data_IF_254761443890
#
_entry.id   IF_254761443890
#
_cell.length_a   1.000
_cell.length_b   1.000
_cell.length_c   1.000
_cell.angle_alpha   90.00
_cell.angle_beta   90.00
_cell.angle_gamma   90.00
#
_symmetry.space_group_name_H-M   'P 1'
#
loop_
_entity.id
_entity.type
_entity.pdbx_description
1 polymer ?
#
# COMPACT_ATOMS: atom_id res chain seq x y z
N UNK A 1 -10.12 33.78 23.29
CA UNK A 1 -11.19 34.67 23.39
C UNK A 1 -11.17 34.23 24.65
N UNK A 2 -10.69 34.13 25.85
CA UNK A 2 -10.62 34.06 27.55
C UNK A 2 -10.72 35.57 27.84
N UNK A 3 -11.96 35.84 27.82
CA UNK A 3 -12.45 37.21 28.54
C UNK A 3 -14.01 37.14 29.03
N UNK A 4 -14.10 35.91 30.10
CA UNK A 4 -15.94 36.46 30.91
C UNK A 4 -15.92 35.48 31.91
N UNK A 5 -15.20 35.45 32.79
CA UNK A 5 -15.72 35.45 34.41
C UNK A 5 -14.57 35.52 35.49
N UNK A 6 -14.17 37.06 35.28
CA UNK A 6 -13.36 37.91 36.89
C UNK A 6 -15.09 38.02 37.64
N UNK A 7 -15.86 38.10 37.28
CA UNK A 7 -17.12 38.71 38.10
C UNK A 7 -17.54 37.44 38.89
N UNK A 8 -17.51 36.47 39.49
CA UNK A 8 -18.28 35.40 39.62
C UNK A 8 -16.97 35.05 40.96
N UNK A 9 -16.26 35.62 41.79
CA UNK A 9 -15.20 35.43 42.27
C UNK A 9 -15.34 35.55 44.01
N UNK A 10 -16.45 37.12 44.00
CA UNK A 10 -16.95 37.66 45.50
C UNK A 10 -18.50 37.52 45.49
N UNK A 11 -19.08 36.67 45.60
CA UNK A 11 -20.07 36.97 46.32
C UNK A 11 -20.21 35.68 47.70
N UNK A 12 -20.31 36.48 48.50
CA UNK A 12 -20.54 36.18 49.88
C UNK A 12 -20.45 34.70 50.27
N UNK A 13 -19.07 34.20 50.94
CA UNK A 13 -18.90 33.54 51.85
C UNK A 13 -20.02 33.27 53.22
N UNK A 14 -21.64 32.78 52.91
CA UNK A 14 -22.20 32.45 53.63
C UNK A 14 -21.66 31.04 54.10
N UNK A 15 -21.16 30.52 54.70
CA UNK A 15 -20.50 28.90 54.87
C UNK A 15 -22.19 28.47 55.51
N UNK A 16 -22.24 27.37 55.06
CA UNK A 16 -23.72 26.76 54.67
C UNK A 16 -23.36 26.21 56.63
N UNK A 17 -24.61 25.81 57.20
CA UNK A 17 -23.95 25.15 58.53
C UNK A 17 -23.62 24.09 57.91
N UNK A 18 -22.58 23.36 59.08
CA UNK A 18 -21.56 22.33 59.23
C UNK A 18 -22.32 21.06 58.60
N UNK A 19 -23.63 20.52 58.86
CA UNK A 19 -24.40 19.64 59.13
C UNK A 19 -24.63 19.88 57.58
N UNK A 20 -25.33 21.16 56.82
CA UNK A 20 -25.33 20.81 55.04
C UNK A 20 -24.19 20.92 54.23
N UNK A 21 -23.00 21.32 54.86
CA UNK A 21 -21.94 21.03 54.03
C UNK A 21 -21.15 19.77 53.98
N UNK A 22 -21.56 18.58 55.06
CA UNK A 22 -21.46 16.77 55.37
C UNK A 22 -22.31 16.50 54.53
N UNK A 23 -23.53 16.94 54.30
CA UNK A 23 -24.90 16.02 53.60
C UNK A 23 -24.27 16.56 51.91
N UNK A 24 -23.98 17.82 51.53
CA UNK A 24 -23.33 18.13 50.03
C UNK A 24 -22.14 17.14 49.99
N UNK A 25 -21.51 17.25 50.66
CA UNK A 25 -20.25 15.90 50.54
C UNK A 25 -20.74 14.79 50.13
N UNK A 26 -21.17 14.23 50.98
CA UNK A 26 -21.91 12.77 50.83
C UNK A 26 -22.59 12.65 49.48
N UNK A 27 -23.54 13.33 49.44
CA UNK A 27 -24.06 13.75 48.11
C UNK A 27 -23.03 14.00 46.54
N UNK A 28 -22.21 14.53 46.85
CA UNK A 28 -21.33 14.43 45.25
C UNK A 28 -20.85 13.26 45.50
N UNK A 29 -20.37 12.93 46.25
CA UNK A 29 -19.70 11.79 45.77
C UNK A 29 -20.36 9.90 45.84
N UNK A 30 -21.87 10.27 45.90
CA UNK A 30 -23.04 9.82 45.54
C UNK A 30 -23.09 9.70 44.18
N UNK A 31 -23.05 8.30 43.35
CA UNK A 31 -23.10 8.13 41.88
C UNK A 31 -24.97 8.25 41.41
N UNK A 32 -25.32 8.01 42.54
CA UNK A 32 -26.93 7.52 42.29
C UNK A 32 -27.45 9.29 42.47
N UNK A 33 -26.83 10.01 42.71
CA UNK A 33 -27.41 11.48 42.73
C UNK A 33 -27.07 12.31 41.92
N UNK A 34 -28.16 13.18 41.49
CA UNK A 34 -28.30 14.12 40.45
C UNK A 34 -26.84 15.33 40.53
N UNK A 35 -27.00 15.72 41.80
CA UNK A 35 -25.94 16.51 41.90
C UNK A 35 -24.29 15.58 42.25
N UNK A 36 -24.25 14.64 41.77
CA UNK A 36 -22.78 13.74 41.80
C UNK A 36 -22.06 14.74 40.84
N UNK A 37 -20.54 15.31 41.97
CA UNK A 37 -19.57 15.81 40.72
C UNK A 37 -19.01 14.96 39.96
N UNK A 38 -19.11 13.92 39.85
CA UNK A 38 -18.59 12.89 38.79
C UNK A 38 -19.22 12.43 37.48
N UNK A 39 -20.05 13.66 37.08
CA UNK A 39 -20.41 13.38 36.13
C UNK A 39 -20.20 13.83 34.46
N UNK A 40 -20.16 13.11 33.86
CA UNK A 40 -19.69 13.24 32.46
C UNK A 40 -19.51 12.41 31.31
N UNK A 41 -20.50 13.38 30.32
CA UNK A 41 -20.71 12.81 29.30
C UNK A 41 -19.64 12.08 28.16
N UNK A 42 -19.77 10.68 27.99
CA UNK A 42 -18.70 10.03 26.35
C UNK A 42 -19.87 9.85 25.73
N UNK A 43 -18.72 9.95 24.34
CA UNK A 43 -19.73 9.68 22.68
C UNK A 43 -19.43 8.54 22.51
N UNK A 44 -20.81 7.57 22.26
CA UNK A 44 -20.25 5.99 21.52
C UNK A 44 -20.95 6.17 20.18
N UNK A 45 -20.67 5.87 19.29
CA UNK A 45 -21.03 5.92 17.78
C UNK A 45 -21.85 4.42 18.02
N UNK A 46 -22.88 5.14 16.78
CA UNK A 46 -24.43 4.47 16.54
C UNK A 46 -24.44 4.37 15.49
N UNK A 47 -25.14 3.28 14.47
CA UNK A 47 -25.60 3.56 13.22
C UNK A 47 -26.67 4.49 13.32
N UNK A 48 -26.84 5.23 11.97
CA UNK A 48 -27.91 6.07 11.76
C UNK A 48 -28.90 5.86 11.80
N UNK A 49 -29.86 5.15 11.84
CA UNK A 49 -31.04 3.98 11.72
C UNK A 49 -31.51 4.10 13.41
N UNK A 50 -30.36 3.69 14.46
CA UNK A 50 -30.67 3.28 16.04
C UNK A 50 -30.62 4.69 16.59
N UNK A 51 -30.31 5.85 15.46
CA UNK A 51 -29.74 7.15 16.40
C UNK A 51 -31.21 7.97 17.23
N UNK A 52 -32.91 7.58 16.50
CA UNK A 52 -33.89 7.94 17.53
C UNK A 52 -34.05 7.33 18.35
N UNK A 53 -33.61 5.85 18.40
CA UNK A 53 -33.85 5.03 19.41
C UNK A 53 -33.47 5.50 21.11
N UNK A 54 -32.54 6.51 21.15
CA UNK A 54 -31.62 6.74 21.82
C UNK A 54 -32.10 8.28 22.84
N UNK A 55 -32.53 7.81 23.70
CA UNK A 55 -33.05 9.29 24.65
C UNK A 55 -32.68 9.15 25.85
N UNK A 56 -32.72 10.65 26.75
CA UNK A 56 -32.21 10.47 28.60
C UNK A 56 -32.87 9.39 29.24
N UNK A 57 -31.65 8.70 29.87
CA UNK A 57 -32.24 8.35 31.08
C UNK A 57 -32.92 8.77 32.16
N UNK A 58 -33.06 7.83 33.60
CA UNK A 58 -33.52 8.42 34.67
C UNK A 58 -33.02 9.34 35.16
N UNK A 59 -31.93 9.18 35.29
CA UNK A 59 -30.92 9.91 35.80
C UNK A 59 -30.36 10.90 35.55
N UNK A 60 -30.51 11.11 33.56
CA UNK A 60 -30.19 12.27 32.99
C UNK A 60 -30.78 13.66 32.99
N UNK A 61 -30.02 14.44 32.91
CA UNK A 61 -30.58 15.97 33.36
C UNK A 61 -30.86 16.63 31.67
N UNK A 62 -32.35 16.28 31.24
CA UNK A 62 -32.32 17.19 29.80
C UNK A 62 -31.68 18.11 29.31
N UNK A 63 -31.19 19.13 30.36
CA UNK A 63 -30.66 19.96 29.75
C UNK A 63 -28.67 20.10 29.09
N UNK A 64 -28.51 19.15 30.54
CA UNK A 64 -26.85 18.69 29.87
C UNK A 64 -26.73 17.59 28.87
N UNK A 65 -28.06 16.44 28.52
CA UNK A 65 -28.00 15.95 27.55
C UNK A 65 -28.03 17.14 26.32
N UNK A 66 -29.19 17.60 26.46
CA UNK A 66 -28.96 18.56 25.33
C UNK A 66 -27.58 19.39 25.05
N UNK A 67 -27.14 19.81 25.72
CA UNK A 67 -25.82 20.54 25.94
C UNK A 67 -24.81 19.14 25.37
N UNK A 68 -24.36 18.54 25.44
CA UNK A 68 -23.65 17.27 24.45
C UNK A 68 -24.35 16.95 23.24
N UNK A 69 -25.35 16.91 23.31
CA UNK A 69 -25.95 16.98 21.91
C UNK A 69 -25.19 17.22 20.52
N UNK A 70 -25.31 18.87 21.35
CA UNK A 70 -25.00 20.18 20.88
C UNK A 70 -23.51 20.31 20.79
N UNK A 71 -22.43 19.89 21.93
CA UNK A 71 -21.25 19.85 21.65
C UNK A 71 -20.38 17.98 21.21
N UNK A 72 -21.66 17.83 20.12
CA UNK A 72 -21.17 16.41 19.71
C UNK A 72 -20.26 16.31 18.30
N UNK A 73 -18.96 15.10 18.44
CA UNK A 73 -17.48 15.61 17.80
C UNK A 73 -17.58 15.58 16.15
N UNK A 74 -19.00 14.53 15.84
CA UNK A 74 -19.16 13.97 14.93
C UNK A 74 -20.71 13.18 14.40
N UNK A 75 -21.04 13.30 13.47
CA UNK A 75 -22.57 12.87 12.92
C UNK A 75 -22.69 11.70 13.64
N UNK A 76 -24.00 11.01 14.32
CA UNK A 76 -24.25 9.34 15.04
C UNK A 76 -23.55 9.23 16.06
N UNK A 77 -22.54 9.73 16.61
CA UNK A 77 -22.10 9.78 18.17
C UNK A 77 -23.21 10.13 19.00
N UNK A 78 -23.51 9.27 19.47
CA UNK A 78 -24.72 9.60 20.82
C UNK A 78 -23.96 9.54 22.48
N UNK A 79 -24.19 11.02 23.53
CA UNK A 79 -24.08 11.64 24.55
C UNK A 79 -24.40 9.62 25.56
N UNK A 80 -23.65 9.32 26.45
CA UNK A 80 -23.49 8.44 27.57
C UNK A 80 -23.34 8.45 28.51
N UNK A 81 -24.38 9.05 29.68
CA UNK A 81 -23.60 9.45 31.18
C UNK A 81 -22.98 8.65 31.84
N UNK A 82 -21.92 8.85 31.96
CA UNK A 82 -21.02 8.49 33.00
C UNK A 82 -20.47 8.75 34.66
N UNK A 83 -21.66 8.49 35.29
CA UNK A 83 -21.51 8.89 36.80
C UNK A 83 -21.04 7.92 37.71
N UNK A 84 -19.71 8.82 38.17
CA UNK A 84 -19.05 8.42 38.75
C UNK A 84 -17.80 7.12 38.39
N UNK A 85 -16.83 6.65 39.50
CA UNK A 85 -15.74 5.84 38.94
C UNK A 85 -16.20 4.51 38.04
N UNK A 86 -17.51 3.80 38.92
CA UNK A 86 -17.77 2.75 38.13
C UNK A 86 -18.03 2.69 36.83
N UNK A 87 -18.87 3.56 36.57
CA UNK A 87 -19.32 4.11 34.71
C UNK A 87 -17.87 3.74 34.08
N UNK A 88 -16.78 4.63 34.73
CA UNK A 88 -15.33 4.73 34.00
C UNK A 88 -14.91 3.24 33.55
N UNK A 89 -15.12 2.71 35.04
CA UNK A 89 -14.35 1.10 34.93
C UNK A 89 -15.44 0.23 33.72
N UNK A 90 -16.09 0.65 33.55
CA UNK A 90 -17.55 -0.24 32.75
C UNK A 90 -16.75 0.43 31.23
N UNK A 91 -16.62 1.86 31.21
CA UNK A 91 -16.05 1.91 29.54
C UNK A 91 -14.54 1.27 28.97
N UNK A 92 -13.49 1.49 30.33
CA UNK A 92 -12.39 0.61 30.31
C UNK A 92 -12.28 -0.62 30.04
N UNK A 93 -13.08 -1.55 30.24
CA UNK A 93 -14.04 -3.02 29.97
C UNK A 93 -14.02 -3.03 28.85
N UNK A 94 -15.04 -2.25 28.31
CA UNK A 94 -15.60 -2.00 26.87
C UNK A 94 -14.19 -1.54 26.41
N UNK A 95 -13.69 -0.83 26.35
CA UNK A 95 -12.15 -0.92 25.55
C UNK A 95 -11.61 -1.08 25.28
N UNK A 96 -11.38 -2.41 26.49
CA UNK A 96 -11.06 -3.75 26.42
C UNK A 96 -10.62 -5.00 25.66
N UNK A 97 -12.72 -4.96 25.50
CA UNK A 97 -12.84 -5.81 24.67
C UNK A 97 -12.90 -5.43 23.16
N UNK A 98 -13.06 -4.22 23.05
CA UNK A 98 -13.43 -3.87 21.39
C UNK A 98 -11.19 -3.75 21.09
N UNK A 99 -10.28 -3.94 21.92
CA UNK A 99 -9.07 -3.63 21.22
C UNK A 99 -8.62 -5.37 20.90
N UNK A 100 -9.44 -5.96 21.89
CA UNK A 100 -9.09 -7.42 21.54
C UNK A 100 -9.44 -8.14 20.09
N UNK A 101 -10.99 -7.68 19.62
CA UNK A 101 -11.62 -7.72 18.89
C UNK A 101 -10.87 -7.43 17.49
N UNK A 102 -10.39 -5.75 17.48
CA UNK A 102 -9.45 -5.60 16.59
C UNK A 102 -8.38 -6.16 16.36
N UNK A 103 -7.40 -6.55 17.45
CA UNK A 103 -6.17 -7.13 17.20
C UNK A 103 -6.93 -8.94 16.35
N UNK A 104 -7.72 -9.25 16.62
CA UNK A 104 -8.27 -10.58 16.01
C UNK A 104 -8.50 -10.34 14.43
N UNK A 105 -8.82 -8.94 14.79
CA UNK A 105 -9.27 -8.83 12.86
C UNK A 105 -8.01 -8.64 12.52
N UNK A 106 -7.19 -7.26 13.17
CA UNK A 106 -6.28 -7.32 12.30
C UNK A 106 -4.88 -8.47 11.95
N UNK A 107 -4.78 -9.55 12.89
CA UNK A 107 -3.85 -11.36 12.93
C UNK A 107 -4.83 -11.64 11.84
N UNK A 108 -6.61 -11.56 11.45
CA UNK A 108 -6.66 -12.15 10.32
C UNK A 108 -6.61 -11.55 9.06
N UNK A 109 -6.64 -10.23 9.40
CA UNK A 109 -5.86 -9.81 7.72
C UNK A 109 -4.53 -9.86 7.22
N UNK A 110 -3.88 -10.06 8.59
CA UNK A 110 -2.24 -10.70 8.70
C UNK A 110 -2.20 -12.24 7.59
N UNK A 111 -3.00 -13.14 8.54
CA UNK A 111 -2.96 -14.34 7.95
C UNK A 111 -3.71 -14.39 6.64
N UNK A 112 -4.92 -13.50 6.06
CA UNK A 112 -5.00 -13.63 4.84
C UNK A 112 -3.70 -12.79 3.80
N UNK A 113 -2.97 -11.72 3.73
CA UNK A 113 -1.78 -11.54 3.20
C UNK A 113 -0.87 -12.13 3.36
N UNK A 114 -0.04 -13.38 4.77
CA UNK A 114 0.79 -14.13 4.39
C UNK A 114 0.45 -15.46 3.24
N UNK A 115 -0.90 -15.47 3.58
CA UNK A 115 -1.83 -16.50 2.32
C UNK A 115 -1.33 -16.56 1.54
N UNK A 116 -2.02 -14.76 0.51
CA UNK A 116 -1.49 -14.33 -0.70
C UNK A 116 -0.35 -14.26 -0.76
N UNK A 117 0.53 -13.81 -0.03
CA UNK A 117 2.38 -14.03 -0.74
C UNK A 117 2.66 -15.23 -0.67
N UNK A 118 2.78 -16.12 0.15
CA UNK A 118 3.21 -17.45 0.33
C UNK A 118 2.54 -18.00 -1.37
N UNK A 119 1.49 -18.25 -1.45
CA UNK A 119 0.47 -18.06 -2.61
C UNK A 119 1.39 -17.95 -4.42
N UNK A 120 1.22 -16.45 -4.18
CA UNK A 120 2.26 -15.88 -5.10
C UNK A 120 3.83 -16.36 -5.32
N UNK A 121 4.17 -16.31 -4.15
CA UNK A 121 5.97 -16.86 -4.46
C UNK A 121 6.48 -17.99 -4.79
N UNK A 122 5.02 -18.89 -3.99
CA UNK A 122 5.63 -20.66 -4.27
C UNK A 122 5.08 -20.68 -5.73
N UNK A 123 3.68 -20.30 -5.65
CA UNK A 123 2.57 -21.13 -7.44
C UNK A 123 2.80 -20.36 -8.26
N UNK A 124 2.69 -19.40 -8.00
CA UNK A 124 2.25 -18.24 -9.63
C UNK A 124 3.89 -18.01 -9.68
N UNK A 125 4.85 -17.12 -9.38
CA UNK A 125 5.59 -17.22 -10.14
C UNK A 125 6.31 -18.15 -10.98
N UNK A 126 6.56 -19.03 -10.49
CA UNK A 126 7.01 -20.55 -10.72
C UNK A 126 5.74 -21.18 -11.90
N UNK A 127 5.39 -20.92 -11.86
CA UNK A 127 3.91 -20.98 -12.95
C UNK A 127 4.18 -20.25 -13.90
N UNK A 128 4.37 -18.88 -13.51
CA UNK A 128 4.37 -17.77 -15.03
C UNK A 128 5.66 -18.01 -14.97
N UNK A 129 6.85 -18.66 -14.75
CA UNK A 129 8.19 -18.99 -15.60
C UNK A 129 8.10 -20.16 -16.29
N UNK A 130 7.01 -21.20 -15.89
CA UNK A 130 7.25 -22.42 -16.28
C UNK A 130 6.57 -21.91 -17.80
N UNK A 131 5.21 -21.27 -17.53
CA UNK A 131 4.74 -20.76 -18.92
C UNK A 131 5.29 -20.41 -20.19
N UNK A 132 6.25 -19.15 -19.39
CA UNK A 132 7.02 -18.59 -20.32
C UNK A 132 8.14 -19.15 -20.90
N UNK A 133 8.56 -20.06 -20.37
CA UNK A 133 9.69 -21.39 -20.65
C UNK A 133 8.69 -21.96 -22.16
N UNK A 134 7.85 -22.79 -21.33
CA UNK A 134 7.36 -23.59 -22.42
C UNK A 134 6.29 -22.41 -23.87
N UNK A 135 6.16 -21.56 -23.79
CA UNK A 135 5.64 -20.42 -24.50
C UNK A 135 6.84 -20.74 -25.49
N UNK A 136 7.90 -20.18 -25.28
CA UNK A 136 9.09 -19.61 -25.73
C UNK A 136 9.35 -20.93 -26.81
N UNK A 137 9.02 -22.55 -25.94
CA UNK A 137 9.64 -23.91 -27.08
C UNK A 137 8.41 -24.02 -27.90
N UNK A 138 7.03 -23.72 -27.60
CA UNK A 138 5.74 -24.11 -28.67
C UNK A 138 5.96 -22.78 -29.66
N UNK A 139 6.66 -21.62 -29.46
CA UNK A 139 7.09 -20.74 -30.46
C UNK A 139 8.03 -21.03 -31.51
N UNK A 140 9.20 -21.71 -31.08
CA UNK A 140 10.06 -21.94 -32.07
C UNK A 140 9.73 -23.84 -32.62
N UNK A 141 8.77 -24.14 -32.18
CA UNK A 141 7.83 -25.75 -32.75
C UNK A 141 6.89 -24.93 -33.98
N UNK A 142 6.39 -23.82 -33.13
CA UNK A 142 5.89 -23.32 -34.12
C UNK A 142 5.86 -22.67 -35.34
N UNK A 143 7.15 -21.79 -35.22
CA UNK A 143 8.29 -21.56 -36.46
C UNK A 143 9.00 -22.70 -37.09
N UNK A 144 9.62 -23.57 -36.17
CA UNK A 144 10.00 -24.86 -37.31
C UNK A 144 9.06 -25.29 -38.32
N UNK A 145 7.42 -25.18 -37.95
CA UNK A 145 6.53 -26.25 -38.66
C UNK A 145 6.24 -25.08 -39.36
N UNK A 146 5.98 -23.96 -39.35
CA UNK A 146 5.39 -22.71 -40.22
C UNK A 146 6.82 -22.97 -41.75
N UNK A 147 8.21 -23.13 -41.20
CA UNK A 147 9.00 -23.22 -42.32
C UNK A 147 9.01 -24.21 -43.21
N UNK A 148 8.58 -25.67 -42.42
CA UNK A 148 8.62 -27.00 -43.00
C UNK A 148 6.97 -26.68 -44.39
N UNK A 149 6.37 -26.10 -43.31
CA UNK A 149 5.31 -25.75 -44.41
C UNK A 149 4.83 -25.38 -45.86
N UNK A 150 6.10 -24.20 -45.22
CA UNK A 150 6.55 -23.45 -46.33
C UNK A 150 7.44 -24.07 -47.81
N UNK A 151 8.12 -24.50 -46.97
CA UNK A 151 9.21 -25.70 -47.99
C UNK A 151 8.81 -26.79 -48.55
N UNK A 152 7.60 -27.28 -48.00
CA UNK A 152 7.09 -27.76 -48.76
C UNK A 152 5.78 -27.49 -49.66
N UNK A 153 5.31 -26.53 -49.34
CA UNK A 153 4.14 -25.65 -50.19
C UNK A 153 4.70 -25.66 -51.23
N UNK A 154 5.75 -24.42 -51.36
CA UNK A 154 6.85 -24.16 -52.24
C UNK A 154 7.47 -24.45 -52.95
N UNK A 155 7.67 -26.06 -53.18
CA UNK A 155 8.91 -26.62 -53.85
C UNK A 155 8.05 -26.94 -55.25
N UNK A 156 9.26 -26.27 -55.44
CA UNK A 156 9.26 -26.33 -57.53
C UNK A 156 8.87 -25.16 -58.01
N UNK A 157 8.00 -23.99 -57.22
CA UNK A 157 8.31 -23.01 -57.82
C UNK A 157 9.35 -21.90 -57.98
N UNK A 158 9.26 -20.87 -58.78
CA UNK A 158 10.88 -19.88 -58.56
C UNK A 158 10.49 -19.19 -57.05
N UNK A 159 11.57 -18.80 -56.53
CA UNK A 159 11.43 -18.30 -55.73
C UNK A 159 11.39 -16.59 -55.92
N UNK A 160 10.34 -16.14 -54.96
CA UNK A 160 9.27 -15.32 -54.89
C UNK A 160 10.20 -13.56 -54.64
N UNK A 161 9.96 -12.53 -55.15
CA UNK A 161 10.45 -11.68 -54.34
C UNK A 161 11.18 -11.00 -53.55
N UNK A 162 9.55 -11.30 -52.38
CA UNK A 162 9.43 -11.14 -50.94
C UNK A 162 10.25 -12.37 -50.15
N UNK A 163 10.57 -13.13 -50.79
CA UNK A 163 11.57 -14.07 -50.23
C UNK A 163 13.30 -14.12 -50.35
N UNK A 164 13.54 -13.22 -51.49
CA UNK A 164 15.04 -12.60 -51.75
C UNK A 164 15.30 -11.57 -50.50
N UNK A 165 14.07 -10.56 -50.45
CA UNK A 165 14.21 -9.49 -49.31
C UNK A 165 14.30 -10.11 -48.25
N UNK A 166 13.58 -11.00 -48.28
CA UNK A 166 13.79 -12.12 -46.44
C UNK A 166 15.26 -12.55 -46.27
N UNK A 167 15.52 -13.20 -47.40
CA UNK A 167 17.01 -13.97 -47.31
C UNK A 167 18.00 -13.04 -47.42
N UNK A 168 17.94 -11.51 -48.09
CA UNK A 168 19.08 -10.76 -47.87
C UNK A 168 19.10 -9.85 -46.37
N UNK A 169 18.15 -9.84 -45.22
CA UNK A 169 17.87 -9.81 -44.37
C UNK A 169 18.50 -10.59 -43.30
N UNK A 170 18.44 -11.84 -43.98
CA UNK A 170 19.16 -12.59 -42.87
C UNK A 170 20.08 -12.98 -42.99
N UNK A 171 20.96 -12.82 -44.51
CA UNK A 171 21.86 -12.91 -45.12
C UNK A 171 22.91 -11.65 -43.92
N UNK A 172 22.28 -10.34 -43.94
CA UNK A 172 22.83 -9.36 -43.27
C UNK A 172 23.08 -9.75 -41.68
N UNK A 173 21.84 -9.94 -40.72
CA UNK A 173 22.22 -10.72 -39.23
C UNK A 173 23.43 -11.58 -39.41
N UNK A 174 23.24 -12.70 -40.12
CA UNK A 174 24.19 -13.62 -39.86
C UNK A 174 25.68 -12.86 -40.12
N UNK A 175 26.22 -12.17 -40.95
CA UNK A 175 27.41 -12.00 -41.56
C UNK A 175 27.31 -11.12 -40.23
N UNK A 176 26.83 -10.22 -39.38
CA UNK A 176 26.55 -9.37 -38.23
C UNK A 176 26.91 -10.01 -37.00
N UNK A 177 26.49 -11.59 -36.65
CA UNK A 177 26.50 -12.11 -36.21
C UNK A 177 27.79 -13.30 -35.89
N UNK A 178 28.62 -13.90 -37.11
CA UNK A 178 29.58 -14.17 -37.59
C UNK A 178 30.50 -13.68 -37.45
N UNK A 179 30.95 -12.34 -37.18
CA UNK A 179 31.84 -11.57 -37.18
C UNK A 179 32.90 -11.64 -35.62
N UNK A 180 34.10 -12.54 -36.29
CA UNK A 180 34.89 -13.38 -34.81
C UNK A 180 35.33 -11.36 -34.11
N UNK A 181 35.21 -10.48 -34.42
CA UNK A 181 35.50 -10.14 -33.08
C UNK A 181 34.26 -9.48 -31.84
N UNK A 182 32.83 -10.12 -32.50
CA UNK A 182 32.03 -10.25 -31.22
C UNK A 182 32.34 -11.25 -30.14
N UNK A 183 32.74 -12.35 -30.91
CA UNK A 183 33.20 -13.96 -29.96
C UNK A 183 34.44 -13.39 -28.95
N UNK A 184 35.10 -12.46 -29.85
CA UNK A 184 36.73 -12.24 -29.45
C UNK A 184 36.42 -11.46 -28.11
N UNK A 185 35.47 -10.48 -28.00
CA UNK A 185 35.03 -9.55 -27.04
C UNK A 185 34.24 -10.15 -25.97
N UNK A 186 33.09 -10.95 -26.42
CA UNK A 186 32.59 -11.96 -25.27
C UNK A 186 34.11 -12.97 -24.46
N UNK A 187 34.61 -13.29 -24.62
CA UNK A 187 36.41 -14.03 -24.43
C UNK A 187 36.77 -12.91 -23.58
N UNK A 188 36.86 -11.87 -24.04
CA UNK A 188 37.73 -10.65 -23.50
C UNK A 188 37.02 -10.21 -21.91
N UNK A 189 35.77 -10.06 -22.41
CA UNK A 189 34.95 -9.97 -21.15
C UNK A 189 35.12 -11.13 -19.91
N UNK A 190 34.70 -11.58 -20.45
CA UNK A 190 34.78 -13.35 -19.85
C UNK A 190 36.33 -13.15 -18.46
N UNK A 191 37.14 -12.79 -19.31
CA UNK A 191 38.59 -12.85 -18.85
C UNK A 191 39.10 -11.92 -17.95
N UNK A 192 38.31 -10.78 -18.52
CA UNK A 192 38.28 -9.51 -17.45
C UNK A 192 37.44 -9.41 -16.06
N UNK A 193 36.32 -9.94 -16.36
CA UNK A 193 35.45 -10.57 -14.94
C UNK A 193 36.06 -11.59 -14.12
N UNK A 194 36.74 -12.47 -14.76
CA UNK A 194 37.36 -13.92 -13.80
C UNK A 194 38.27 -12.79 -13.14
N UNK A 195 39.04 -12.16 -13.71
CA UNK A 195 40.68 -11.33 -13.44
C UNK A 195 40.03 -10.48 -11.60
N UNK A 196 38.93 -9.83 -12.42
CA UNK A 196 37.98 -8.70 -11.40
C UNK A 196 37.47 -9.73 -10.39
N UNK A 197 37.02 -10.55 -10.59
CA UNK A 197 36.45 -11.47 -9.50
C UNK A 197 37.22 -11.83 -8.28
N UNK A 198 38.72 -12.28 -9.18
CA UNK A 198 39.86 -13.22 -8.36
C UNK A 198 40.63 -11.74 -7.63
N UNK A 199 40.37 -10.50 -7.94
CA UNK A 199 40.97 -9.94 -7.21
C UNK A 199 40.12 -8.70 -6.22
N UNK A 200 38.92 -8.99 -6.24
CA UNK A 200 37.62 -8.70 -5.21
C UNK A 200 37.44 -9.90 -4.05
N UNK A 201 37.89 -11.32 -4.42
CA UNK A 201 37.99 -12.53 -3.61
C UNK A 201 39.28 -11.95 -2.66
N UNK A 202 40.43 -11.42 -3.32
CA UNK A 202 41.44 -11.34 -2.55
C UNK A 202 41.65 -10.32 -1.65
N UNK A 203 40.87 -9.20 -2.20
CA UNK A 203 40.71 -7.99 -1.19
C UNK A 203 39.43 -7.83 0.03
N UNK A 204 38.86 -9.21 -0.35
CA UNK A 204 37.62 -9.64 0.57
C UNK A 204 37.96 -10.37 1.81
N UNK A 205 39.21 -11.35 1.45
CA UNK A 205 40.26 -12.15 1.96
C UNK A 205 40.89 -11.07 3.37
N UNK A 206 41.74 -10.14 2.66
CA UNK A 206 42.70 -9.44 3.04
C UNK A 206 41.40 -8.80 3.84
N UNK A 207 40.48 -8.50 3.68
CA UNK A 207 39.91 -7.09 4.47
C UNK A 207 38.79 -7.95 6.08
N UNK A 208 38.54 -9.29 5.17
CA UNK A 208 38.12 -9.93 6.41
C UNK A 208 38.86 -10.80 7.66
N UNK A 209 40.49 -10.94 7.48
CA UNK A 209 41.44 -11.11 8.43
C UNK A 209 40.80 -10.39 10.18
N UNK A 210 41.03 -11.01 10.85
CA UNK A 210 40.20 -10.61 12.11
C UNK A 210 41.18 -9.43 12.51
N UNK A 211 40.77 -7.83 12.65
CA UNK A 211 41.62 -6.98 13.27
C UNK A 211 40.95 -5.67 12.53
N UNK A 212 40.58 -5.45 11.26
CA UNK A 212 39.94 -4.80 10.69
C UNK A 212 38.75 -4.56 11.60
N UNK A 213 38.34 -3.15 11.83
CA UNK A 213 37.46 -2.65 12.85
C UNK A 213 36.19 -2.88 11.98
N UNK A 214 34.99 -3.89 12.87
CA UNK A 214 33.83 -4.02 12.25
C UNK A 214 33.61 -2.25 12.38
N UNK A 215 33.51 -2.10 10.63
CA UNK A 215 32.61 -1.26 10.47
C UNK A 215 31.63 -1.05 10.52
N UNK A 216 31.10 -0.18 11.42
CA UNK A 216 29.88 0.38 12.38
C UNK A 216 29.10 0.42 10.36
N UNK A 217 28.31 -0.14 10.51
CA UNK A 217 27.40 -0.19 9.17
C UNK A 217 26.51 1.21 9.27
N UNK A 218 26.16 1.19 8.04
CA UNK A 218 24.69 2.45 7.83
C UNK A 218 24.18 2.23 9.51
N UNK A 219 23.76 3.25 10.22
CA UNK A 219 22.70 3.25 11.36
C UNK A 219 21.60 2.62 10.64
N UNK A 220 20.78 2.04 11.61
CA UNK A 220 19.96 1.19 11.37
C UNK A 220 18.80 2.38 11.08
N UNK A 221 18.81 3.39 12.07
CA UNK A 221 17.91 4.73 11.49
C UNK A 221 17.81 5.15 10.01
N UNK A 222 19.01 5.31 9.92
CA UNK A 222 19.38 5.95 8.37
C UNK A 222 19.02 4.55 7.21
N UNK A 223 18.89 3.85 7.59
CA UNK A 223 18.41 2.43 6.46
C UNK A 223 17.09 2.61 6.42
N UNK A 224 15.88 2.70 7.64
CA UNK A 224 15.03 2.94 7.61
C UNK A 224 14.28 4.52 7.18
N UNK A 225 15.06 5.36 7.23
CA UNK A 225 14.14 6.70 6.55
C UNK A 225 14.78 5.87 5.14
N UNK A 226 16.12 5.37 4.69
CA UNK A 226 16.34 5.36 3.03
C UNK A 226 15.29 4.38 2.40
N UNK A 227 15.09 3.11 3.37
CA UNK A 227 13.77 2.25 2.98
C UNK A 227 12.71 3.53 2.51
N UNK A 228 12.26 4.28 4.10
CA UNK A 228 10.50 4.93 3.43
C UNK A 228 10.80 5.66 1.97
N UNK A 229 12.13 6.66 1.78
CA UNK A 229 12.19 7.55 0.95
C UNK A 229 12.58 6.84 -0.31
N UNK A 230 12.40 5.35 -0.65
CA UNK A 230 12.82 4.46 -1.63
C UNK A 230 11.51 3.94 -1.74
N UNK A 231 10.11 3.94 -0.98
CA UNK A 231 8.90 3.44 -0.95
C UNK A 231 8.04 4.64 -1.64
N UNK A 232 8.31 5.83 -0.82
CA UNK A 232 7.88 6.84 -1.27
C UNK A 232 8.29 7.28 -3.10
N UNK A 233 9.59 7.45 -3.49
CA UNK A 233 10.17 7.80 -4.61
C UNK A 233 9.50 6.10 -5.97
N UNK A 234 9.21 4.81 -5.14
CA UNK A 234 8.88 3.99 -6.20
C UNK A 234 7.25 4.55 -5.99
N UNK A 235 6.29 4.79 -5.25
CA UNK A 235 4.95 5.20 -5.52
C UNK A 235 4.92 6.26 -6.39
N UNK A 236 5.95 7.52 -6.56
CA UNK A 236 5.67 8.70 -7.60
C UNK A 236 6.33 8.11 -8.93
N UNK A 237 7.35 6.81 -8.85
CA UNK A 237 7.58 6.54 -10.28
C UNK A 237 6.32 5.71 -10.98
N UNK A 238 6.09 4.91 -10.09
CA UNK A 238 4.50 4.05 -10.33
C UNK A 238 3.61 5.12 -10.94
N UNK A 239 2.95 5.93 -10.62
CA UNK A 239 2.53 7.25 -10.98
C UNK A 239 2.52 7.91 -11.83
N UNK A 240 4.14 8.44 -12.47
CA UNK A 240 4.81 9.03 -13.34
C UNK A 240 4.29 7.45 -14.53
N UNK A 241 4.67 6.44 -14.51
CA UNK A 241 4.57 5.53 -15.20
C UNK A 241 3.17 5.57 -15.82
N UNK A 242 2.22 5.62 -14.87
CA UNK A 242 0.30 5.39 -15.41
C UNK A 242 0.43 6.59 -15.92
N UNK A 243 0.95 7.27 -15.74
CA UNK A 243 0.21 8.76 -16.32
C UNK A 243 0.84 9.14 -17.98
N UNK A 244 2.08 8.38 -17.98
CA UNK A 244 2.70 8.52 -19.33
C UNK A 244 2.14 7.54 -20.43
N UNK A 245 1.70 6.26 -19.64
CA UNK A 245 1.15 5.00 -20.48
C UNK A 245 -0.34 5.86 -20.31
N UNK A 246 -1.16 6.77 -20.01
CA UNK A 246 -2.47 7.15 -20.08
C UNK A 246 -2.53 7.96 -21.05
N UNK A 247 -1.27 8.72 -21.16
CA UNK A 247 -0.74 10.24 -22.32
C UNK A 247 -0.49 9.50 -23.44
N UNK A 248 0.23 8.46 -23.94
CA UNK A 248 0.36 7.38 -24.87
C UNK A 248 -0.84 6.62 -25.69
N UNK A 249 -1.69 6.42 -24.48
CA UNK A 249 -2.88 5.88 -24.83
C UNK A 249 -4.36 6.87 -25.57
N UNK A 250 -3.69 8.06 -25.03
CA UNK A 250 -4.83 9.25 -25.62
C UNK A 250 -4.18 9.76 -26.61
N UNK A 251 -3.29 9.22 -27.09
CA UNK A 251 -1.78 10.12 -28.15
C UNK A 251 -2.72 9.24 -29.34
N UNK A 252 -2.22 7.62 -28.87
CA UNK A 252 -2.85 6.76 -30.05
C UNK A 252 -4.34 6.35 -30.60
N UNK A 253 -5.06 7.23 -29.61
CA UNK A 253 -6.84 7.63 -30.10
C UNK A 253 -6.53 8.67 -30.94
N UNK A 254 -6.12 10.00 -30.27
CA UNK A 254 -5.71 10.97 -31.28
C UNK A 254 -5.58 10.92 -32.68
N UNK A 255 -4.44 10.00 -32.68
CA UNK A 255 -3.12 10.18 -34.08
C UNK A 255 -4.35 9.16 -34.98
N UNK A 256 -5.09 8.69 -34.19
CA UNK A 256 -6.11 7.22 -35.36
C UNK A 256 -6.94 8.31 -35.72
N UNK A 257 -7.92 9.03 -35.06
CA UNK A 257 -9.22 10.19 -35.51
C UNK A 257 -8.16 11.26 -36.94
N UNK A 258 -7.11 11.50 -36.62
CA UNK A 258 -6.86 12.82 -36.95
C UNK A 258 -5.70 12.40 -38.51
N UNK A 259 -5.18 10.99 -38.57
CA UNK A 259 -4.44 10.78 -39.53
C UNK A 259 -5.45 9.43 -40.02
N UNK A 260 -6.66 9.38 -41.08
CA UNK A 260 -7.15 8.50 -41.75
C UNK A 260 -5.98 8.02 -42.35
N UNK A 261 -5.71 6.64 -42.49
CA UNK A 261 -5.11 5.86 -42.98
C UNK A 261 -5.07 6.06 -44.85
N UNK A 262 -3.84 6.32 -45.41
CA UNK A 262 -3.94 6.44 -46.98
C UNK A 262 -4.62 5.45 -47.00
N UNK A 263 -5.95 5.34 -48.18
CA UNK A 263 -6.33 3.67 -48.52
C UNK A 263 -5.32 3.44 -49.53
N UNK A 264 -5.24 2.03 -49.19
CA UNK A 264 -4.42 1.62 -50.05
C UNK A 264 -4.88 1.44 -51.31
N UNK A 265 -3.78 1.99 -52.34
CA UNK A 265 -4.28 2.17 -53.40
C UNK A 265 -4.07 1.27 -53.97
N UNK A 266 -4.99 1.20 -54.93
CA UNK A 266 -5.71 -0.02 -55.88
C UNK A 266 -4.71 -0.31 -57.32
N UNK A 267 -4.30 -1.47 -57.02
CA UNK A 267 -3.41 -1.62 -58.01
C UNK A 267 -4.17 -2.21 -59.46
N UNK A 268 -4.00 -1.14 -59.96
CA UNK A 268 -4.52 -1.32 -61.29
C UNK A 268 -4.50 -2.65 -62.01
N UNK A 269 -5.45 -2.80 -62.82
CA UNK A 269 -5.66 -4.05 -63.64
C UNK A 269 -4.67 -4.18 -64.51
#
# INVERSE_FOLDING_TARGET
>A
MFHANLRSRFAELVQKPIPEQIKLIIEKWDPSNPNCAFRTYLYNKVEEHAVPHYHPGPQDDPKEWDEALRNKPAPNFMPVLCAGFPSIVARLTLQRRALAEFNNKLHAINASLDAILSRHDLEHSVRALNARRRHAEQSRRCLVLAAKVQILRNRGYALSGDEDELKQKLQKIDKELQDPALSARLEELWSRLIILRQYADSLKDEINKPGALDNGGLSEEVEAKAKKILEDYDKQLQHLRKQVEEAKKDFDEWEKEHQPTPAPAKKAC
#
